data_IF_719903133255
#
_entry.id   IF_719903133255
#
_cell.length_a   1.000
_cell.length_b   1.000
_cell.length_c   1.000
_cell.angle_alpha   90.00
_cell.angle_beta   90.00
_cell.angle_gamma   90.00
#
_symmetry.space_group_name_H-M   'P 1'
#
loop_
_entity.id
_entity.type
_entity.pdbx_description
1 polymer ?
#
# COMPACT_ATOMS: atom_id res chain seq x y z
N UNK A 1 15.72 6.55 -7.39
CA UNK A 1 15.76 5.11 -7.44
C UNK A 1 15.88 4.69 -5.81
N UNK A 2 13.88 4.98 -5.00
CA UNK A 2 13.88 4.89 -3.82
C UNK A 2 14.33 3.67 -3.11
N UNK A 3 14.70 3.75 -2.37
CA UNK A 3 15.39 2.59 -1.17
C UNK A 3 13.92 1.81 -0.92
N UNK A 4 13.93 0.26 -1.10
CA UNK A 4 13.01 -0.67 -0.45
C UNK A 4 12.87 -0.19 0.65
N UNK A 5 11.37 0.09 1.06
CA UNK A 5 10.71 0.36 2.45
C UNK A 5 11.16 -0.69 3.21
N UNK A 6 11.57 -0.87 4.38
CA UNK A 6 12.06 -1.57 4.89
C UNK A 6 10.75 -3.00 5.42
N UNK A 7 10.49 -3.96 5.20
CA UNK A 7 9.07 -4.57 5.60
C UNK A 7 8.80 -4.56 7.13
N UNK A 8 7.69 -3.28 6.89
CA UNK A 8 6.50 -3.13 7.82
C UNK A 8 6.30 -4.11 8.79
N UNK A 9 6.51 -4.42 9.99
CA UNK A 9 6.90 -5.97 10.59
C UNK A 9 5.46 -5.93 11.96
N UNK A 10 4.68 -6.14 12.29
CA UNK A 10 3.40 -6.41 12.98
C UNK A 10 2.17 -5.86 12.22
N UNK A 11 1.05 -5.78 12.85
CA UNK A 11 -0.12 -5.73 12.65
C UNK A 11 -0.06 -4.05 11.57
N UNK A 12 -1.39 -4.57 10.39
CA UNK A 12 -1.10 -4.03 9.52
C UNK A 12 -1.75 -2.92 9.49
N UNK A 13 -1.35 -1.11 9.24
CA UNK A 13 -1.66 0.02 9.67
C UNK A 13 -2.91 0.21 9.10
N UNK A 14 -3.58 -0.28 8.58
CA UNK A 14 -5.25 0.06 8.02
C UNK A 14 -5.93 -0.28 9.19
N UNK A 15 -5.73 -1.11 10.13
CA UNK A 15 -6.50 -1.75 11.24
C UNK A 15 -7.37 -2.38 11.22
N UNK A 16 -6.93 -3.46 10.29
CA UNK A 16 -7.88 -4.50 9.92
C UNK A 16 -7.67 -5.78 11.08
N UNK A 17 -6.45 -5.02 12.03
CA UNK A 17 -6.22 -6.35 12.69
C UNK A 17 -5.16 -7.77 12.39
N UNK A 18 -5.18 -7.84 11.09
CA UNK A 18 -4.54 -8.77 10.31
C UNK A 18 -2.64 -8.32 10.28
N UNK A 19 -1.74 -9.35 9.77
CA UNK A 19 -0.59 -8.97 10.07
C UNK A 19 -0.06 -8.16 8.35
N UNK A 20 0.14 -7.50 8.72
CA UNK A 20 0.80 -6.32 7.51
C UNK A 20 1.23 -7.50 6.26
N UNK A 21 2.09 -8.30 6.48
CA UNK A 21 2.10 -9.36 5.16
C UNK A 21 0.97 -10.19 4.86
N UNK A 22 0.22 -10.44 5.38
CA UNK A 22 -1.15 -10.91 4.78
C UNK A 22 -2.27 -9.92 4.45
N UNK A 23 -2.14 -8.76 4.97
CA UNK A 23 -3.19 -7.71 4.38
C UNK A 23 -2.77 -6.61 3.45
N UNK A 24 -1.60 -5.84 3.50
CA UNK A 24 -1.82 -4.92 2.83
C UNK A 24 -0.12 -4.72 1.85
N UNK A 25 0.40 -5.71 2.49
CA UNK A 25 1.87 -6.47 1.97
C UNK A 25 1.86 -6.81 1.06
N UNK A 26 1.03 -8.01 0.17
CA UNK A 26 0.76 -7.96 -1.53
C UNK A 26 0.64 -7.36 -2.37
N UNK A 27 -0.19 -6.45 -2.27
CA UNK A 27 -0.73 -4.96 -2.93
C UNK A 27 0.67 -4.19 -3.15
N UNK A 28 1.32 -4.25 -1.85
CA UNK A 28 2.39 -3.15 -2.07
C UNK A 28 3.85 -3.89 -2.75
N UNK A 29 3.75 -5.08 -3.18
CA UNK A 29 4.86 -5.62 -3.19
C UNK A 29 4.40 -5.83 -5.32
N UNK A 30 3.16 -6.16 -5.23
CA UNK A 30 2.46 -5.93 -6.67
C UNK A 30 1.98 -7.96 -6.54
N UNK A 31 2.28 -8.15 -5.72
CA UNK A 31 1.83 -9.99 -5.71
C UNK A 31 0.16 -9.99 -5.78
N UNK A 32 -0.46 -9.28 -5.82
CA UNK A 32 -2.18 -8.91 -5.85
C UNK A 32 -2.33 -7.46 -6.34
N UNK A 33 -3.81 -7.31 -6.75
CA UNK A 33 -4.30 -6.01 -6.98
C UNK A 33 -5.82 -6.22 -5.97
N UNK A 34 -5.76 -5.12 -5.23
CA UNK A 34 -7.03 -4.74 -4.56
C UNK A 34 -8.18 -4.97 -4.47
N UNK A 35 -8.78 -6.06 -4.73
CA UNK A 35 -10.10 -6.38 -5.09
C UNK A 35 -11.40 -5.46 -5.18
N UNK A 36 -11.44 -4.32 -4.09
CA UNK A 36 -12.24 -3.59 -3.86
C UNK A 36 -11.95 -2.16 -3.96
N UNK A 37 -12.73 -0.93 -3.71
CA UNK A 37 -12.25 0.43 -3.83
C UNK A 37 -11.78 0.76 -2.23
N UNK A 38 -12.64 0.03 -1.35
CA UNK A 38 -12.03 -0.01 -0.08
C UNK A 38 -10.87 -0.41 0.05
N UNK A 39 -10.64 -1.87 -0.10
CA UNK A 39 -9.51 -2.60 -0.28
C UNK A 39 -8.30 -2.14 -0.88
N UNK A 40 -8.56 -0.68 -1.60
CA UNK A 40 -7.02 0.27 -2.17
C UNK A 40 -7.10 1.39 -1.60
N UNK A 41 -8.43 1.83 -0.75
CA UNK A 41 -7.79 3.18 0.04
C UNK A 41 -7.10 2.90 1.34
N UNK A 42 -7.41 1.37 1.86
CA UNK A 42 -6.52 0.96 2.85
C UNK A 42 -5.06 0.82 2.78
N UNK A 43 -5.06 -0.04 1.74
CA UNK A 43 -3.38 -0.34 1.04
C UNK A 43 -3.33 1.01 1.04
N UNK A 44 -3.69 2.08 0.46
CA UNK A 44 -3.00 3.11 0.14
C UNK A 44 -2.97 3.96 1.45
N UNK A 45 -3.66 3.67 2.37
CA UNK A 45 -3.14 4.73 4.02
C UNK A 45 -1.82 3.95 4.13
N UNK A 46 -1.89 2.22 4.05
CA UNK A 46 -0.86 2.11 4.49
C UNK A 46 0.02 2.07 4.09
N UNK A 47 0.26 2.65 2.87
CA UNK A 47 1.59 2.27 1.87
C UNK A 47 2.24 4.12 2.62
N UNK A 48 1.47 5.22 3.25
CA UNK A 48 1.51 6.63 3.58
C UNK A 48 2.18 6.14 4.58
N UNK A 49 1.40 4.96 5.55
CA UNK A 49 2.35 5.17 6.80
C UNK A 49 3.43 4.59 7.06
N UNK A 50 4.42 3.46 5.43
CA UNK A 50 5.37 2.96 5.30
C UNK A 50 6.58 3.63 4.46
N UNK A 51 5.51 4.56 4.10
CA UNK A 51 6.23 5.98 3.29
C UNK A 51 6.68 4.88 1.67
N UNK A 52 5.72 4.03 1.45
CA UNK A 52 5.85 3.89 -0.07
C UNK A 52 5.05 4.20 -1.12
N UNK A 53 5.75 5.61 -1.44
CA UNK A 53 5.48 6.80 -2.46
C UNK A 53 5.01 6.14 -3.62
N UNK A 54 5.76 5.05 -4.11
CA UNK A 54 5.77 4.15 -5.57
C UNK A 54 4.73 3.67 -5.69
N UNK A 55 4.14 2.92 -4.79
CA UNK A 55 2.49 2.46 -4.89
C UNK A 55 1.64 3.63 -5.10
N UNK A 56 1.64 4.73 -4.06
CA UNK A 56 0.96 5.57 -3.86
C UNK A 56 0.33 6.45 -5.59
N UNK A 57 1.78 6.43 -5.88
CA UNK A 57 1.81 7.24 -7.59
C UNK A 57 1.72 5.62 -8.62
N UNK A 58 1.57 4.65 -8.55
CA UNK A 58 0.57 3.81 -9.08
C UNK A 58 -0.41 3.23 -9.22
N UNK A 59 -1.06 3.85 -7.82
CA UNK A 59 -2.70 3.20 -7.57
C UNK A 59 -3.03 4.63 -7.95
N UNK A 60 -2.64 6.32 -8.31
CA UNK A 60 -3.64 6.96 -8.50
C UNK A 60 -3.64 7.07 -9.87
N UNK A 61 -4.94 7.13 -10.10
CA UNK A 61 -5.79 7.53 -11.40
C UNK A 61 -4.24 8.24 -12.24
N UNK A 62 -4.26 8.26 -13.36
CA UNK A 62 -2.86 8.97 -14.13
C UNK A 62 -3.43 10.48 -14.55
N UNK A 63 -4.53 10.55 -14.75
CA UNK A 63 -5.15 12.07 -15.02
C UNK A 63 -5.18 13.23 -14.09
N UNK A 64 -4.80 12.33 -13.07
CA UNK A 64 -5.02 13.50 -11.25
C UNK A 64 -3.80 13.39 -10.38
N UNK A 65 -3.21 12.53 -10.99
CA UNK A 65 -1.94 12.22 -9.86
C UNK A 65 -1.24 14.16 -9.85
N UNK A 66 -0.54 13.75 -8.88
CA UNK A 66 0.47 15.19 -8.95
C UNK A 66 1.34 14.83 -9.52
N UNK A 67 2.08 15.80 -10.75
CA UNK A 67 3.59 15.60 -11.15
C UNK A 67 4.83 15.13 -10.27
#
# INVERSE_FOLDING_TARGET
MSAPAGPYQGNCACLSGEQYDRCCGPFHRGDAEAPTAEQLMRSRYSAFVVGDADYLLRTWHPDTRPA
#
